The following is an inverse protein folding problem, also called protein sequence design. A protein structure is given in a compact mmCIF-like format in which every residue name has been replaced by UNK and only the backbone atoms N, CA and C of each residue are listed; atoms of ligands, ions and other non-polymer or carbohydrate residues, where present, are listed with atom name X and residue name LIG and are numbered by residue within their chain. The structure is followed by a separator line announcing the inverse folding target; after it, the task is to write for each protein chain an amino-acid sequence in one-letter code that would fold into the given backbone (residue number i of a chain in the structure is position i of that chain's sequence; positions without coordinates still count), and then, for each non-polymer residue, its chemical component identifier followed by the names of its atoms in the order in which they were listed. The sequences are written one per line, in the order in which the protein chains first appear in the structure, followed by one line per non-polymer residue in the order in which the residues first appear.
data_IF_687209216848
#
_entry.id   IF_687209216848
#
_cell.length_a   1.000
_cell.length_b   1.000
_cell.length_c   1.000
_cell.angle_alpha   90.00
_cell.angle_beta   90.00
_cell.angle_gamma   90.00
#
_symmetry.space_group_name_H-M   'P 1'
#
loop_
_entity.id
_entity.type
_entity.pdbx_description
1 polymer ?
#
# COMPACT_ATOMS: atom_id res chain seq x y z
N UNK A 1 -7.54 -0.46 4.61
CA UNK A 1 -6.89 -0.21 3.53
C UNK A 1 -6.02 0.27 3.69
N UNK A 2 -4.58 0.05 3.62
CA UNK A 2 -3.49 0.61 3.55
C UNK A 2 -2.82 1.32 2.07
N UNK A 3 -1.67 2.17 2.58
CA UNK A 3 -0.83 2.65 1.45
C UNK A 3 0.85 1.84 1.13
N UNK A 4 0.95 1.54 -0.01
CA UNK A 4 2.10 0.72 -0.64
C UNK A 4 2.34 1.82 -1.59
N UNK A 5 3.90 2.11 -2.01
CA UNK A 5 4.12 2.89 -2.68
C UNK A 5 5.62 2.59 -2.99
N UNK A 6 5.73 1.99 -4.67
CA UNK A 6 6.92 2.26 -5.06
C UNK A 6 7.38 2.81 -6.36
N UNK A 7 8.67 3.23 -6.47
CA UNK A 7 9.62 3.82 -7.62
C UNK A 7 10.48 2.05 -8.24
N UNK A 8 10.19 1.91 -9.47
CA UNK A 8 10.76 1.53 -9.90
C UNK A 8 11.87 2.11 -11.29
N UNK A 9 13.24 2.07 -11.05
CA UNK A 9 14.11 2.71 -11.53
C UNK A 9 15.24 1.68 -12.25
N UNK A 10 16.13 2.24 -13.19
CA UNK A 10 17.18 1.51 -13.75
C UNK A 10 18.14 0.60 -13.30
N UNK A 11 18.43 1.71 -12.19
CA UNK A 11 19.56 1.57 -11.34
C UNK A 11 19.24 1.29 -9.69
N UNK A 12 17.85 1.02 -9.69
CA UNK A 12 17.40 0.51 -8.25
C UNK A 12 15.58 1.12 -8.29
N UNK A 13 15.03 0.53 -7.01
CA UNK A 13 14.21 0.14 -6.79
C UNK A 13 13.90 1.04 -5.40
N UNK A 14 12.69 1.45 -4.96
CA UNK A 14 12.56 1.95 -3.38
C UNK A 14 10.92 1.39 -3.18
N UNK A 15 10.85 1.18 -2.03
CA UNK A 15 9.08 0.91 -1.51
C UNK A 15 9.08 1.64 -0.48
N UNK A 16 7.83 2.29 -0.50
CA UNK A 16 7.45 2.16 1.40
C UNK A 16 5.91 1.77 1.51
N UNK A 17 5.78 1.59 2.80
CA UNK A 17 4.44 0.81 3.21
C UNK A 17 4.11 1.81 4.42
N UNK A 18 2.73 2.34 4.72
CA UNK A 18 2.48 2.50 5.69
C UNK A 18 2.00 1.52 6.96
N UNK A 19 2.19 2.11 8.19
CA UNK A 19 2.65 0.83 9.23
C UNK A 19 0.87 0.67 9.73
N UNK A 20 -0.12 1.30 9.18
CA UNK A 20 -1.91 0.99 9.82
C UNK A 20 -2.24 0.08 9.75
N UNK A 21 -2.94 -0.69 10.69
CA UNK A 21 -3.92 -1.70 10.78
C UNK A 21 -5.05 -0.80 11.43
N UNK A 22 -6.11 -1.30 11.18
CA UNK A 22 -7.73 -0.77 11.64
C UNK A 22 -8.80 -2.20 11.26
N UNK A 23 -9.04 -2.36 12.70
CA UNK A 23 -10.40 -4.07 13.17
C UNK A 23 -11.40 -3.02 13.02
N UNK A 24 -12.44 -3.43 12.33
CA UNK A 24 -14.06 -3.19 12.60
C UNK A 24 -14.75 -4.14 13.44
N UNK A 25 -15.45 -4.59 14.44
CA UNK A 25 -16.08 -4.97 15.17
C UNK A 25 -17.93 -4.67 15.42
N UNK A 26 -18.61 -5.28 14.93
CA UNK A 26 -20.53 -4.60 15.01
C UNK A 26 -20.78 -5.22 13.87
N UNK A 27 -21.98 -4.76 13.55
CA UNK A 27 -23.27 -4.86 12.44
C UNK A 27 -22.43 -4.10 11.39
N UNK A 28 -22.65 -5.58 10.33
CA UNK A 28 -22.02 -5.13 9.34
C UNK A 28 -22.23 -3.67 8.13
N UNK A 29 -23.77 -3.08 8.39
CA UNK A 29 -24.20 -2.31 7.93
C UNK A 29 -23.76 -1.31 7.94
N UNK A 30 -23.02 -0.97 9.65
CA UNK A 30 -22.52 0.14 10.04
C UNK A 30 -20.86 0.26 10.01
N UNK A 31 -20.67 -1.13 9.86
CA UNK A 31 -18.87 -1.03 9.86
C UNK A 31 -18.40 -0.68 8.32
N UNK A 32 -19.90 -0.96 7.21
CA UNK A 32 -19.34 -0.79 5.34
C UNK A 32 -19.61 1.19 5.35
N UNK A 33 -20.26 1.40 6.54
CA UNK A 33 -20.91 2.96 6.75
C UNK A 33 -19.60 3.50 6.74
N UNK A 34 -19.33 2.89 7.90
CA UNK A 34 -17.68 3.95 8.61
C UNK A 34 -16.30 3.30 7.39
N UNK A 35 -15.83 2.26 6.81
CA UNK A 35 -15.26 2.48 5.85
C UNK A 35 -15.31 2.96 4.83
N UNK A 36 -16.37 2.97 4.87
CA UNK A 36 -16.55 4.26 3.14
C UNK A 36 -15.90 5.30 3.56
N UNK A 37 -16.69 6.27 4.69
CA UNK A 37 -16.41 7.58 5.10
C UNK A 37 -14.77 7.42 5.38
N UNK A 38 -14.51 7.00 5.96
CA UNK A 38 -12.89 6.51 6.36
C UNK A 38 -12.33 6.29 4.64
N UNK A 39 -12.11 5.49 3.83
CA UNK A 39 -11.71 5.22 2.89
C UNK A 39 -12.11 6.12 1.48
N UNK A 40 -13.00 7.00 2.13
CA UNK A 40 -13.27 8.29 0.96
C UNK A 40 -12.54 9.55 1.48
N UNK A 41 -11.56 9.07 2.39
CA UNK A 41 -10.61 10.47 3.30
C UNK A 41 -11.63 11.73 3.50
N UNK A 42 -12.88 11.30 4.37
CA UNK A 42 -13.62 12.38 4.75
C UNK A 42 -13.50 12.37 6.42
N UNK A 43 -12.79 11.35 6.83
CA UNK A 43 -12.42 11.16 8.30
C UNK A 43 -10.64 10.95 8.05
N UNK A 44 -10.31 12.25 8.56
CA UNK A 44 -8.77 13.04 8.73
C UNK A 44 -7.96 12.34 10.09
N UNK A 45 -8.43 12.66 10.79
CA UNK A 45 -7.66 12.13 12.32
C UNK A 45 -8.04 10.89 12.89
N UNK A 46 -7.75 10.43 13.58
CA UNK A 46 -8.15 9.10 14.75
C UNK A 46 -8.89 10.24 15.86
N UNK A 47 -9.08 10.89 16.20
CA UNK A 47 -10.44 11.65 17.28
C UNK A 47 -11.57 11.38 16.42
N UNK A 48 -11.75 11.47 15.06
CA UNK A 48 -12.69 11.49 14.16
C UNK A 48 -13.15 10.23 13.93
N UNK A 49 -12.64 9.67 13.49
CA UNK A 49 -12.40 7.70 13.37
C UNK A 49 -13.10 7.11 14.69
N UNK A 50 -12.96 7.76 15.88
CA UNK A 50 -13.12 7.05 16.60
C UNK A 50 -14.71 7.36 17.27
N UNK A 51 -14.63 8.99 17.20
CA UNK A 51 -15.91 9.60 17.32
C UNK A 51 -16.90 8.99 15.94
N UNK A 52 -16.62 8.84 15.12
CA UNK A 52 -17.10 7.98 14.16
C UNK A 52 -17.76 7.02 14.41
N UNK A 53 -17.16 6.37 14.56
CA UNK A 53 -17.12 4.53 15.25
C UNK A 53 -18.02 4.47 16.21
N UNK A 54 -18.25 5.57 17.11
CA UNK A 54 -19.08 5.53 18.61
C UNK A 54 -20.71 5.86 18.26
N UNK A 55 -20.88 6.85 17.10
CA UNK A 55 -21.70 7.05 16.83
C UNK A 55 -22.69 6.15 15.85
N UNK A 56 -21.87 5.38 14.83
CA UNK A 56 -22.26 3.82 15.08
C UNK A 56 -22.60 2.69 15.29
N UNK A 57 -22.00 2.57 16.70
CA UNK A 57 -22.02 1.47 17.43
C UNK A 57 -20.99 0.51 17.00
N UNK A 58 -19.49 1.14 15.86
CA UNK A 58 -18.83 -0.09 15.88
C UNK A 58 -17.48 0.23 16.62
N UNK A 59 -17.24 -0.70 17.07
CA UNK A 59 -15.68 -0.96 17.56
C UNK A 59 -14.73 -0.99 17.11
N UNK A 60 -13.72 -0.07 16.86
CA UNK A 60 -12.28 0.02 16.27
C UNK A 60 -11.19 -0.66 17.26
N UNK A 61 -10.23 -1.00 16.34
CA UNK A 61 -8.90 -0.91 17.04
C UNK A 61 -7.80 -0.83 16.33
N UNK A 62 -7.23 0.26 16.22
CA UNK A 62 -6.16 0.97 15.19
C UNK A 62 -4.85 0.90 15.49
N UNK A 63 -3.80 0.30 15.28
CA UNK A 63 -2.48 -0.30 15.23
C UNK A 63 -1.59 0.12 14.06
N UNK A 64 -0.61 1.03 14.99
CA UNK A 64 0.48 1.97 13.70
C UNK A 64 2.01 0.68 13.72
N UNK A 65 1.73 -0.64 13.92
CA UNK A 65 2.70 -1.67 13.79
C UNK A 65 3.15 -2.28 12.65
N UNK A 66 1.77 -2.66 11.83
CA UNK A 66 1.64 -3.86 10.72
C UNK A 66 2.93 -3.51 9.61
N UNK A 67 3.75 -4.54 9.92
CA UNK A 67 4.75 -4.99 8.41
C UNK A 67 3.92 -5.04 7.34
N UNK A 68 4.00 -4.28 6.44
CA UNK A 68 3.64 -4.61 4.85
C UNK A 68 4.62 -4.30 3.97
N UNK A 69 5.78 -4.57 4.23
CA UNK A 69 7.11 -4.48 3.20
C UNK A 69 8.08 -5.84 3.73
N UNK A 70 8.68 -6.13 2.79
CA UNK A 70 9.60 -7.40 3.02
C UNK A 70 10.87 -7.06 1.74
N UNK A 71 12.01 -7.84 1.59
CA UNK A 71 12.94 -8.02 0.99
C UNK A 71 13.46 -9.28 0.67
N UNK A 72 13.36 -10.09 -0.35
CA UNK A 72 13.35 -11.22 -0.34
C UNK A 72 14.03 -11.62 -1.89
N UNK A 73 15.50 -11.97 -1.79
CA UNK A 73 16.71 -12.30 -2.81
C UNK A 73 16.55 -11.04 -3.70
N UNK A 74 16.70 -9.84 -3.34
CA UNK A 74 16.80 -8.42 -3.92
C UNK A 74 15.90 -8.08 -4.53
N UNK A 75 14.46 -8.80 -3.97
CA UNK A 75 13.12 -7.96 -4.68
C UNK A 75 12.37 -7.50 -3.44
N UNK A 76 12.01 -6.29 -3.31
CA UNK A 76 11.09 -5.95 -2.36
C UNK A 76 9.68 -6.03 -2.72
N UNK A 77 8.90 -6.51 -1.56
CA UNK A 77 7.56 -7.10 -1.87
C UNK A 77 6.60 -6.40 -0.93
N UNK A 78 6.05 -5.29 -1.29
CA UNK A 78 5.01 -4.95 -0.54
C UNK A 78 3.79 -5.90 -0.32
N UNK A 79 2.46 -5.66 0.49
CA UNK A 79 0.96 -6.08 0.43
C UNK A 79 0.42 -5.24 0.78
N UNK A 80 -0.63 -5.20 0.19
CA UNK A 80 -1.99 -4.58 0.77
C UNK A 80 -3.18 -5.38 1.22
N UNK A 81 -4.01 -4.92 1.90
CA UNK A 81 -5.59 -6.14 1.84
C UNK A 81 -6.43 -5.40 1.92
N UNK A 82 -7.71 -5.70 1.32
CA UNK A 82 -8.81 -5.44 1.79
C UNK A 82 -9.26 -6.49 2.44
N UNK A 83 -11.19 -6.49 3.00
CA UNK A 83 -11.79 -7.29 3.54
C UNK A 83 -13.38 -6.83 2.71
N UNK A 84 -13.81 -7.75 1.55
CA UNK A 84 -15.23 -7.06 0.72
C UNK A 84 -15.94 -8.73 1.24
N UNK A 85 -17.17 -8.50 1.76
CA UNK A 85 -18.08 -9.20 2.05
C UNK A 85 -17.70 -10.83 2.63
N UNK A 86 -16.43 -10.16 3.44
CA UNK A 86 -16.27 -11.49 4.56
C UNK A 86 -14.58 -12.04 3.76
N UNK A 87 -14.80 -11.43 2.37
CA UNK A 87 -13.36 -12.58 1.26
C UNK A 87 -12.00 -11.24 1.91
N UNK A 88 -10.75 -12.20 2.56
CA UNK A 88 -9.81 -11.07 2.18
C UNK A 88 -9.12 -11.53 0.78
N UNK A 89 -9.30 -9.75 0.74
CA UNK A 89 -8.21 -9.74 -0.64
C UNK A 89 -7.08 -9.23 -0.66
N UNK A 90 -6.07 -9.81 -1.14
CA UNK A 90 -4.61 -9.29 -1.04
C UNK A 90 -4.15 -8.66 -2.69
N UNK A 91 -3.26 -7.73 -2.83
CA UNK A 91 -2.23 -7.07 -3.91
C UNK A 91 -1.31 -7.01 -3.37
N UNK A 92 -0.25 -8.04 -3.98
CA UNK A 92 0.87 -7.50 -3.93
C UNK A 92 1.74 -7.17 -4.87
N UNK A 93 2.95 -6.49 -4.53
CA UNK A 93 3.95 -5.60 -5.61
C UNK A 93 5.30 -6.01 -5.17
N UNK A 94 5.93 -6.63 -6.28
CA UNK A 94 7.09 -7.02 -6.16
C UNK A 94 7.80 -6.28 -7.46
N UNK A 95 9.05 -5.63 -6.52
CA UNK A 95 9.93 -4.67 -7.59
C UNK A 95 11.00 -5.28 -7.35
N UNK A 96 12.39 -4.89 -8.48
CA UNK A 96 13.46 -5.44 -8.62
C UNK A 96 13.72 -3.58 -9.30
N UNK A 97 15.42 -3.27 -9.53
CA UNK A 97 15.94 -2.36 -10.40
C UNK A 97 15.34 -2.57 -11.22
N UNK A 98 14.37 -2.26 -12.49
CA UNK A 98 14.01 -2.19 -13.55
C UNK A 98 13.31 -3.17 -13.90
N UNK A 99 12.56 -3.65 -12.64
CA UNK A 99 11.24 -5.14 -13.00
C UNK A 99 10.41 -4.60 -12.05
N UNK A 100 8.94 -5.21 -12.35
CA UNK A 100 7.95 -5.09 -11.89
C UNK A 100 7.08 -6.27 -11.88
N UNK A 101 6.22 -6.62 -10.64
CA UNK A 101 5.30 -7.93 -10.94
C UNK A 101 3.96 -7.82 -10.20
N UNK A 102 2.46 -7.25 -10.28
CA UNK A 102 1.19 -7.30 -9.34
C UNK A 102 0.90 -8.35 -9.51
N UNK A 103 0.49 -8.89 -8.29
CA UNK A 103 -0.59 -10.38 -8.28
C UNK A 103 -1.68 -9.71 -7.22
N UNK A 104 -2.57 -10.25 -7.40
CA UNK A 104 -3.91 -10.73 -6.94
C UNK A 104 -3.75 -12.06 -6.18
N UNK A 105 -4.01 -12.05 -4.94
CA UNK A 105 -4.30 -13.40 -3.69
C UNK A 105 -5.99 -13.24 -2.85
N UNK A 106 -6.49 -14.15 -3.59
CA UNK A 106 -7.60 -14.74 -2.88
C UNK A 106 -7.62 -16.23 -2.36
N UNK A 107 -8.33 -16.22 -1.15
CA UNK A 107 -7.82 -17.33 -0.16
C UNK A 107 -6.32 -18.06 -0.59
N UNK A 108 -6.50 -19.57 -1.27
CA UNK A 108 -5.06 -20.11 -1.65
C UNK A 108 -4.63 -19.49 -3.12
N UNK A 109 -5.61 -19.15 -4.04
CA UNK A 109 -5.44 -18.55 -5.39
C UNK A 109 -4.53 -17.19 -5.44
N UNK A 110 -3.39 -17.45 -6.48
CA UNK A 110 -2.83 -16.43 -6.26
C UNK A 110 -2.70 -16.06 -8.15
N UNK A 111 -2.67 -14.84 -8.48
CA UNK A 111 -3.22 -14.08 -9.95
C UNK A 111 -1.94 -13.28 -10.32
N UNK A 112 -1.09 -13.39 -11.11
CA UNK A 112 -0.32 -12.22 -11.82
C UNK A 112 -0.77 -11.20 -12.42
N UNK A 113 -1.24 -10.33 -12.42
CA UNK A 113 -2.21 -9.19 -13.58
C UNK A 113 -2.05 -8.45 -13.77
N UNK A 114 -0.50 -8.27 -13.55
CA UNK A 114 0.64 -7.02 -14.40
C UNK A 114 2.03 -7.74 -14.16
N UNK A 115 2.70 -7.39 -15.40
CA UNK A 115 4.04 -7.67 -15.23
C UNK A 115 4.48 -6.29 -16.02
N UNK A 116 6.23 -5.76 -15.77
CA UNK A 116 6.77 -5.20 -16.62
C UNK A 116 7.89 -4.71 -16.37
N UNK A 117 8.72 -3.73 -17.33
CA UNK A 117 9.76 -3.63 -17.34
C UNK A 117 10.02 -2.15 -17.67
N UNK A 118 11.24 -1.18 -16.61
CA UNK A 118 11.56 0.17 -16.87
C UNK A 118 11.14 1.09 -15.75
N UNK A 119 10.91 1.96 -16.09
CA UNK A 119 11.06 2.73 -15.07
C UNK A 119 9.38 3.65 -15.04
N UNK A 120 9.29 3.42 -13.27
CA UNK A 120 7.47 3.37 -13.28
C UNK A 120 7.30 4.17 -11.89
N UNK A 121 6.13 4.62 -11.33
CA UNK A 121 5.92 5.07 -10.30
C UNK A 121 4.48 3.94 -10.31
N UNK A 122 4.36 3.01 -8.90
CA UNK A 122 3.48 2.37 -8.90
C UNK A 122 2.73 2.83 -7.14
N UNK A 123 1.48 2.61 -7.22
CA UNK A 123 0.60 3.20 -5.51
C UNK A 123 -0.53 1.85 -5.63
N UNK A 124 -0.42 1.21 -4.55
CA UNK A 124 -1.61 0.77 -3.99
C UNK A 124 -2.03 1.25 -2.82
N UNK A 125 -3.52 1.17 -2.89
CA UNK A 125 -4.32 1.85 -1.66
C UNK A 125 -5.62 2.13 -2.08
N UNK A 126 -6.49 2.32 -1.33
CA UNK A 126 -7.76 3.15 -1.73
C UNK A 126 -7.83 4.52 -2.67
N UNK A 127 -8.99 4.53 -3.44
CA UNK A 127 -8.55 5.57 -4.11
C UNK A 127 -8.36 6.96 -4.07
N UNK A 128 -8.36 7.31 -2.85
CA UNK A 128 -8.15 8.45 -2.14
C UNK A 128 -6.77 8.73 -2.19
N UNK A 129 -6.31 7.81 -1.13
CA UNK A 129 -4.95 7.68 -1.26
C UNK A 129 -4.01 7.62 -2.15
N UNK A 130 -4.39 6.57 -3.66
CA UNK A 130 -3.48 6.32 -4.89
C UNK A 130 -3.73 7.77 -5.64
N UNK A 131 -4.95 8.73 -5.25
CA UNK A 131 -5.21 9.84 -5.79
C UNK A 131 -4.25 11.15 -5.29
N UNK A 132 -3.85 10.91 -3.91
CA UNK A 132 -2.86 11.81 -3.35
C UNK A 132 -1.49 11.36 -3.72
N UNK A 133 -0.97 9.66 -4.12
CA UNK A 133 -0.20 9.37 -4.49
C UNK A 133 0.36 9.80 -5.60
N UNK A 134 -0.66 9.96 -6.86
CA UNK A 134 -0.40 9.81 -8.02
C UNK A 134 -0.32 11.01 -8.74
N UNK A 135 -0.95 12.33 -7.84
CA UNK A 135 -0.85 13.59 -7.80
C UNK A 135 1.04 14.20 -7.30
N UNK A 136 1.26 13.84 -5.95
CA UNK A 136 3.06 13.97 -6.17
C UNK A 136 3.60 13.29 -6.84
N UNK A 137 3.54 12.49 -7.53
CA UNK A 137 4.26 11.87 -8.69
C UNK A 137 4.35 12.86 -9.89
N UNK A 138 2.78 13.42 -9.77
CA UNK A 138 2.80 14.31 -11.62
C UNK A 138 3.44 15.69 -11.23
N UNK A 139 3.20 16.02 -9.94
CA UNK A 139 3.21 17.25 -9.56
C UNK A 139 5.08 17.62 -9.41
N UNK A 140 5.71 16.59 -9.29
CA UNK A 140 6.97 16.61 -8.56
C UNK A 140 8.29 15.63 -9.34
N UNK A 141 7.78 14.84 -10.47
CA UNK A 141 8.69 14.07 -11.11
C UNK A 141 9.07 14.53 -12.20
N UNK A 142 10.10 14.75 -12.35
CA UNK A 142 10.75 15.45 -13.84
C UNK A 142 11.91 14.38 -14.28
N UNK A 143 13.02 14.92 -14.80
CA UNK A 143 14.03 13.56 -15.35
C UNK A 143 15.00 13.94 -13.68
N UNK A 144 14.68 12.80 -13.17
CA UNK A 144 14.62 12.20 -11.71
C UNK A 144 15.24 11.13 -11.80
N UNK A 145 16.10 11.28 -10.66
CA UNK A 145 16.81 10.14 -10.13
C UNK A 145 16.34 9.61 -9.02
N UNK A 146 16.73 8.27 -8.40
CA UNK A 146 16.41 7.23 -7.27
C UNK A 146 16.14 8.53 -6.15
N UNK A 147 17.35 8.92 -5.86
CA UNK A 147 17.07 10.17 -4.67
C UNK A 147 15.77 11.03 -4.78
N UNK A 148 15.48 11.22 -5.89
CA UNK A 148 14.27 12.50 -5.93
C UNK A 148 13.15 11.79 -5.69
N UNK A 149 12.84 10.24 -6.87
CA UNK A 149 11.98 9.18 -6.19
C UNK A 149 11.97 8.38 -4.92
N UNK A 150 13.19 8.75 -3.83
CA UNK A 150 12.53 8.64 -2.71
C UNK A 150 11.98 9.78 -2.07
N UNK A 151 12.18 11.14 -2.23
CA UNK A 151 12.16 12.13 -1.42
C UNK A 151 10.34 12.30 -1.94
N UNK A 152 10.10 11.95 -3.13
CA UNK A 152 8.37 12.12 -3.98
C UNK A 152 7.63 11.24 -3.25
N UNK A 153 8.09 9.70 -2.65
CA UNK A 153 7.62 9.00 -2.05
C UNK A 153 7.17 9.44 -0.68
N UNK A 154 8.02 9.77 -0.03
CA UNK A 154 8.07 10.11 1.90
C UNK A 154 7.39 11.82 1.73
N UNK A 155 7.10 12.34 0.82
CA UNK A 155 5.92 13.48 0.09
C UNK A 155 4.75 12.75 0.40
N UNK A 156 4.40 11.69 -0.31
CA UNK A 156 3.12 11.40 -0.54
C UNK A 156 2.56 10.48 0.22
N UNK A 157 3.90 9.75 1.42
CA UNK A 157 3.23 9.17 2.41
C UNK A 157 2.78 9.80 3.69
N UNK A 158 3.34 10.98 3.86
CA UNK A 158 3.24 12.49 4.46
C UNK A 158 1.88 12.76 4.34
N UNK A 159 1.43 12.91 2.86
CA UNK A 159 0.23 14.01 2.50
C UNK A 159 -0.28 13.05 2.58
N UNK A 160 -0.54 11.54 2.07
CA UNK A 160 -1.21 10.72 2.77
C UNK A 160 -2.02 10.60 4.27
N UNK A 161 -0.80 10.51 5.43
CA UNK A 161 -1.34 10.34 6.72
C UNK A 161 -1.82 12.00 7.12
N UNK A 162 -1.54 13.20 6.68
CA UNK A 162 -2.46 14.19 6.85
C UNK A 162 -3.85 14.19 6.39
N UNK A 163 -3.86 13.88 5.26
CA UNK A 163 -5.15 13.97 5.05
C UNK A 163 -6.08 12.61 5.32
N UNK A 164 -5.92 11.98 5.65
CA UNK A 164 -6.83 10.64 6.02
C UNK A 164 -6.37 9.83 7.66
N UNK A 165 -7.14 9.72 8.27
CA UNK A 165 -6.72 8.90 9.41
C UNK A 165 -6.90 7.35 8.97
N UNK A 166 -6.92 6.68 8.08
CA UNK A 166 -6.48 5.58 7.11
C UNK A 166 -4.89 4.97 6.55
N UNK A 167 -4.28 6.39 6.97
CA UNK A 167 -2.77 6.18 6.98
C UNK A 167 -1.91 5.83 7.65
N UNK A 168 -1.20 5.71 8.72
CA UNK A 168 0.16 6.03 9.40
C UNK A 168 0.76 7.25 9.49
N UNK A 169 0.92 7.86 10.31
CA UNK A 169 2.01 8.84 10.68
C UNK A 169 3.77 8.07 10.08
N UNK A 170 3.82 6.56 10.24
CA UNK A 170 4.80 6.07 10.46
C UNK A 170 5.11 5.23 9.25
N UNK A 171 6.09 5.09 8.45
CA UNK A 171 6.16 4.13 7.54
C UNK A 171 7.53 3.53 7.88
N UNK A 172 7.52 2.34 6.79
CA UNK A 172 9.10 2.01 6.10
C UNK A 172 8.99 2.33 5.09
N UNK A 173 10.67 2.04 4.77
CA UNK A 173 11.15 2.44 3.23
C UNK A 173 12.20 2.07 2.66
N UNK A 174 11.67 1.02 1.97
CA UNK A 174 13.10 -0.50 1.47
C UNK A 174 13.75 0.19 0.42
N UNK A 175 14.62 -0.45 0.01
CA UNK A 175 15.62 0.29 -1.58
C UNK A 175 16.31 -1.04 -1.65
N UNK A 176 16.44 -1.10 -2.79
CA UNK A 176 17.50 -2.54 -3.87
C UNK A 176 17.74 -2.16 -4.90
N UNK A 177 18.87 -2.26 -5.19
CA UNK A 177 19.64 -1.98 -6.42
C UNK A 177 20.01 -3.14 -7.47
N UNK A 178 19.41 -4.33 -7.11
CA UNK A 178 19.37 -5.49 -7.46
C UNK A 178 18.76 -5.33 -8.48
N UNK A 179 19.17 -6.12 -10.02
CA UNK A 179 18.16 -6.15 -11.65
C UNK A 179 18.03 -7.48 -11.55
N UNK A 180 17.37 -8.04 -10.07
CA UNK A 180 17.00 -9.68 -10.40
C UNK A 180 15.51 -9.69 -11.13
N UNK A 181 15.39 -11.03 -11.27
CA UNK A 181 13.70 -11.37 -11.85
C UNK A 181 12.91 -11.08 -11.22
N UNK A 182 12.12 -11.14 -10.83
CA UNK A 182 10.63 -11.17 -10.05
C UNK A 182 10.15 -12.15 -10.11
N UNK A 183 10.19 -13.00 -11.28
CA UNK A 183 9.43 -13.90 -11.10
C UNK A 183 9.86 -15.31 -10.56
N UNK A 184 10.89 -15.42 -10.34
CA UNK A 184 11.40 -16.33 -9.40
C UNK A 184 11.05 -16.06 -7.78
N UNK A 185 10.92 -15.13 -7.31
CA UNK A 185 9.71 -14.76 -5.91
C UNK A 185 8.22 -14.72 -6.14
N UNK A 186 7.89 -14.83 -7.16
CA UNK A 186 6.28 -14.73 -7.22
C UNK A 186 6.29 -16.35 -7.73
N UNK A 187 6.95 -17.32 -8.08
CA UNK A 187 7.10 -18.49 -8.75
C UNK A 187 6.48 -19.49 -6.93
N UNK A 188 7.67 -19.13 -6.27
CA UNK A 188 7.89 -19.60 -4.83
C UNK A 188 6.65 -19.40 -4.02
N UNK A 189 6.29 -18.19 -3.91
CA UNK A 189 5.00 -17.66 -3.53
C UNK A 189 3.51 -18.67 -3.98
N UNK A 190 3.54 -18.72 -5.63
CA UNK A 190 2.62 -19.94 -5.88
C UNK A 190 2.86 -20.80 -5.30
N UNK A 191 3.63 -21.49 -5.18
CA UNK A 191 4.45 -22.79 -4.58
C UNK A 191 4.51 -23.12 -3.35
N UNK A 192 4.01 -22.75 -2.59
CA UNK A 192 3.62 -22.73 -1.41
C UNK A 192 2.47 -21.95 -0.48
N UNK A 193 1.54 -22.76 0.17
CA UNK A 193 0.18 -22.29 -0.10
C UNK A 193 0.00 -21.87 1.20
#
# INVERSE_FOLDING_TARGET
MSLVIAFIGKNGAVMAGDMREITFEGEKENREKLEKDLYSGAIVSDAELEKKAEELGVKITVRDDKNKLEERDGVLVGEVSSVEGGVVRKRRLYVSAGNYAIAEIEGSEIRVTAQGKGSNFIAFGNDTTKAIANKCFKDNWKKGNLQLAVKIIMLAMETAARKTASVSKKYMLLQTASNVDVSGVVEKDLSEP
#
